data_IF_073618659998
#
_entry.id   IF_073618659998
#
_cell.length_a   1.000
_cell.length_b   1.000
_cell.length_c   1.000
_cell.angle_alpha   90.00
_cell.angle_beta   90.00
_cell.angle_gamma   90.00
#
_symmetry.space_group_name_H-M   'P 1'
#
loop_
_entity.id
_entity.type
_entity.pdbx_description
1 polymer ?
#
# COMPACT_ATOMS: atom_id res chain seq x y z
N UNK A 1 -35.56 -43.87 14.83
CA UNK A 1 -35.42 -43.30 14.47
C UNK A 1 -34.87 -41.84 14.47
N UNK A 2 -33.71 -41.45 15.01
CA UNK A 2 -33.59 -40.17 15.75
C UNK A 2 -33.41 -39.24 14.19
N UNK A 3 -34.22 -37.78 14.32
CA UNK A 3 -33.97 -37.23 13.10
C UNK A 3 -32.61 -36.09 13.84
N UNK A 4 -31.63 -35.70 13.67
CA UNK A 4 -30.87 -34.96 13.92
C UNK A 4 -31.10 -33.57 13.85
N UNK A 5 -31.64 -32.52 14.97
CA UNK A 5 -31.75 -31.23 14.39
C UNK A 5 -30.15 -30.44 14.47
N UNK A 6 -30.26 -29.85 13.29
CA UNK A 6 -29.13 -28.80 13.01
C UNK A 6 -28.73 -27.64 14.35
N UNK A 7 -27.91 -27.86 14.62
CA UNK A 7 -27.29 -26.99 15.45
C UNK A 7 -27.80 -25.16 15.56
N UNK A 8 -27.95 -24.64 16.85
CA UNK A 8 -28.76 -23.04 16.49
C UNK A 8 -27.62 -21.84 16.07
N UNK A 9 -27.34 -21.46 14.59
CA UNK A 9 -26.23 -20.44 14.61
C UNK A 9 -26.82 -19.32 15.37
N UNK A 10 -25.47 -18.90 16.39
CA UNK A 10 -25.34 -17.97 17.44
C UNK A 10 -26.03 -16.56 16.84
N UNK A 11 -27.01 -16.06 17.37
CA UNK A 11 -28.00 -15.07 16.62
C UNK A 11 -27.42 -13.92 16.55
N UNK A 12 -26.20 -13.49 17.57
CA UNK A 12 -25.34 -12.87 17.85
C UNK A 12 -24.84 -12.06 16.21
N UNK A 13 -24.52 -12.65 15.26
CA UNK A 13 -23.52 -12.49 14.14
C UNK A 13 -24.70 -11.70 12.78
N UNK A 14 -25.81 -11.13 13.28
CA UNK A 14 -27.10 -10.98 12.17
C UNK A 14 -27.14 -9.24 12.44
N UNK A 15 -26.13 -8.27 12.37
CA UNK A 15 -26.67 -6.79 12.31
C UNK A 15 -25.65 -6.24 11.80
N UNK A 16 -25.04 -6.82 10.47
CA UNK A 16 -24.63 -6.57 9.07
C UNK A 16 -25.38 -6.73 7.94
N UNK A 17 -26.20 -6.69 7.71
CA UNK A 17 -26.64 -6.71 6.35
C UNK A 17 -26.89 -5.15 6.01
N UNK A 18 -26.04 -4.96 5.23
CA UNK A 18 -25.86 -3.37 4.32
C UNK A 18 -26.91 -3.07 3.95
N UNK A 19 -27.62 -2.10 3.60
CA UNK A 19 -29.13 -1.48 3.28
C UNK A 19 -28.55 -1.13 2.04
N UNK A 20 -29.26 -0.58 1.07
CA UNK A 20 -28.40 0.04 0.16
C UNK A 20 -27.62 1.88 0.68
N UNK A 21 -26.68 1.07 1.24
CA UNK A 21 -25.54 1.98 1.93
C UNK A 21 -24.72 2.54 0.35
N UNK A 22 -24.36 3.74 0.24
CA UNK A 22 -23.06 4.16 -0.85
C UNK A 22 -21.86 3.95 -0.63
N UNK A 23 -21.22 3.37 -1.41
CA UNK A 23 -19.42 3.77 -1.67
C UNK A 23 -18.89 4.84 -1.75
N UNK A 24 -18.01 4.98 -0.33
CA UNK A 24 -17.29 5.92 -0.44
C UNK A 24 -16.26 6.03 -1.45
N UNK A 25 -15.84 7.40 -1.96
CA UNK A 25 -14.62 7.18 -3.30
C UNK A 25 -13.22 6.59 -2.22
N UNK A 26 -12.43 6.14 -3.03
CA UNK A 26 -11.30 5.54 -2.14
C UNK A 26 -10.45 6.15 -3.20
N UNK A 27 -9.11 6.68 -2.84
CA UNK A 27 -7.60 7.20 -3.46
C UNK A 27 -6.88 6.18 -2.93
N UNK A 28 -5.99 5.38 -3.60
CA UNK A 28 -5.25 4.70 -3.10
C UNK A 28 -3.61 4.99 -4.03
N UNK A 29 -2.46 4.57 -3.27
CA UNK A 29 -1.17 4.66 -3.68
C UNK A 29 -0.47 2.99 -2.86
N UNK A 30 0.86 3.18 -3.48
CA UNK A 30 1.66 2.57 -2.72
C UNK A 30 3.33 2.80 -2.65
N UNK A 31 3.93 2.66 -1.64
CA UNK A 31 5.05 2.88 -1.41
C UNK A 31 5.97 1.45 -1.14
N UNK A 32 7.22 0.99 -1.38
CA UNK A 32 8.44 0.22 -0.17
C UNK A 32 8.01 -0.36 0.60
N UNK A 33 6.92 0.24 1.42
CA UNK A 33 6.54 -0.72 2.30
C UNK A 33 5.30 -0.28 3.08
N UNK A 34 4.83 0.42 2.35
CA UNK A 34 3.22 0.88 2.81
C UNK A 34 2.58 0.72 1.52
N UNK A 35 1.19 0.31 1.71
CA UNK A 35 -0.05 0.61 0.49
C UNK A 35 -0.87 1.86 1.88
N UNK A 36 -1.66 2.84 0.98
CA UNK A 36 -2.15 4.06 1.61
C UNK A 36 -3.33 3.92 0.70
N UNK A 37 -4.56 3.68 1.76
CA UNK A 37 -6.15 3.84 1.05
C UNK A 37 -6.72 5.52 1.81
N UNK A 38 -7.57 6.08 1.26
CA UNK A 38 -7.70 6.94 1.45
C UNK A 38 -9.50 7.22 1.57
N UNK A 39 -10.39 6.97 2.29
CA UNK A 39 -11.43 7.34 2.27
C UNK A 39 -12.10 8.61 1.98
N UNK A 40 -12.49 9.20 0.47
CA UNK A 40 -12.97 10.53 0.82
C UNK A 40 -14.31 11.06 1.21
N UNK A 41 -14.56 11.04 2.68
CA UNK A 41 -15.86 11.33 3.76
C UNK A 41 -15.44 12.22 4.47
N UNK A 42 -16.24 13.95 3.72
CA UNK A 42 -15.96 14.95 4.86
C UNK A 42 -17.38 14.81 5.96
N UNK A 43 -16.79 15.21 6.99
CA UNK A 43 -17.01 15.55 8.45
C UNK A 43 -17.79 14.07 8.63
N UNK A 44 -17.04 12.96 8.36
CA UNK A 44 -17.31 11.54 8.68
C UNK A 44 -17.84 11.38 10.25
N UNK A 45 -18.68 10.51 10.79
CA UNK A 45 -19.21 10.28 12.13
C UNK A 45 -19.57 9.13 11.91
N UNK A 46 -19.67 7.94 13.01
CA UNK A 46 -19.30 6.78 13.20
C UNK A 46 -18.35 6.35 12.66
N UNK A 47 -17.18 6.35 12.41
CA UNK A 47 -16.48 5.94 11.45
C UNK A 47 -15.65 4.50 11.92
N UNK A 48 -15.59 3.67 11.50
CA UNK A 48 -15.81 2.06 11.64
C UNK A 48 -14.67 1.65 10.63
N UNK A 49 -13.22 1.08 11.03
CA UNK A 49 -12.32 0.64 10.15
C UNK A 49 -11.77 -0.63 10.70
N UNK A 50 -11.75 -2.03 9.66
CA UNK A 50 -11.21 -2.79 9.92
C UNK A 50 -10.05 -3.69 9.43
N UNK A 51 -9.29 -3.54 9.74
CA UNK A 51 -7.59 -3.94 9.07
C UNK A 51 -7.86 -5.12 9.55
N UNK A 52 -7.99 -6.66 8.48
CA UNK A 52 -7.52 -7.86 8.61
C UNK A 52 -6.29 -8.29 7.59
N UNK A 53 -5.71 -9.27 7.56
CA UNK A 53 -4.54 -9.23 6.68
C UNK A 53 -4.67 -9.73 5.18
N UNK A 54 -5.74 -9.82 4.93
CA UNK A 54 -5.79 -9.63 3.28
C UNK A 54 -6.91 -9.41 3.13
N UNK A 55 -7.79 -8.09 4.32
CA UNK A 55 -9.18 -7.17 3.54
C UNK A 55 -8.62 -6.19 4.74
N UNK A 56 -9.62 -5.01 3.72
CA UNK A 56 -9.89 -3.56 4.85
C UNK A 56 -11.79 -3.51 4.57
N UNK A 57 -12.15 -2.97 5.64
CA UNK A 57 -13.67 -3.02 5.88
C UNK A 57 -13.68 -1.10 6.40
N UNK A 58 -14.16 -0.80 5.74
CA UNK A 58 -14.80 0.70 6.17
C UNK A 58 -16.39 0.52 6.39
N UNK A 59 -16.63 1.79 7.52
CA UNK A 59 -17.71 2.01 7.27
C UNK A 59 -17.63 3.17 8.31
N UNK A 60 -18.78 4.64 7.63
CA UNK A 60 -18.96 5.22 8.50
C UNK A 60 -20.40 5.99 8.10
N UNK A 61 -20.86 7.09 8.54
CA UNK A 61 -22.21 8.37 8.16
C UNK A 61 -21.01 9.51 7.45
N UNK A 62 -22.10 9.93 6.38
CA UNK A 62 -21.62 11.35 5.86
C UNK A 62 -22.00 11.79 6.58
N UNK A 63 -22.12 13.29 6.55
CA UNK A 63 -22.84 14.46 6.72
C UNK A 63 -24.38 14.45 7.13
N UNK A 64 -25.13 13.62 5.92
CA UNK A 64 -26.24 13.55 5.48
C UNK A 64 -26.70 12.24 6.26
N UNK A 65 -25.97 11.59 7.01
CA UNK A 65 -26.09 10.98 7.82
C UNK A 65 -26.76 9.44 6.78
N UNK A 66 -25.94 9.61 5.88
CA UNK A 66 -26.19 8.16 5.16
C UNK A 66 -25.22 7.31 5.40
N UNK A 67 -25.44 5.91 5.44
CA UNK A 67 -24.32 4.89 5.69
C UNK A 67 -23.56 4.76 3.86
N UNK A 68 -22.03 4.88 4.73
CA UNK A 68 -20.94 4.77 3.90
C UNK A 68 -20.19 3.11 4.03
N UNK A 69 -20.25 2.33 2.56
CA UNK A 69 -19.78 0.91 3.13
C UNK A 69 -18.57 0.61 2.07
N UNK A 70 -17.30 0.37 2.28
CA UNK A 70 -16.23 -0.21 1.40
C UNK A 70 -15.69 -1.99 2.37
N UNK A 71 -15.70 -2.64 0.79
CA UNK A 71 -14.89 -3.76 1.70
C UNK A 71 -14.13 -3.61 0.37
N UNK A 72 -12.56 -4.11 0.84
CA UNK A 72 -11.70 -3.88 -0.09
C UNK A 72 -10.83 -5.57 -0.15
N UNK A 73 -10.96 -6.68 -0.81
CA UNK A 73 -10.04 -8.00 -0.42
C UNK A 73 -8.46 -7.50 -1.05
N UNK A 74 -7.64 -7.47 -0.35
CA UNK A 74 -6.44 -6.92 -1.05
C UNK A 74 -5.70 -8.03 -1.53
N UNK A 75 -5.01 -7.17 -2.81
CA UNK A 75 -3.87 -8.08 -3.50
C UNK A 75 -2.92 -8.98 -2.84
N UNK A 76 -2.20 -8.21 -1.73
CA UNK A 76 -1.54 -9.77 -0.95
C UNK A 76 -1.57 -9.19 0.43
N UNK A 77 -1.13 -10.00 1.45
CA UNK A 77 -1.23 -10.19 2.85
C UNK A 77 -0.54 -8.78 3.60
N UNK A 78 -1.03 -8.05 4.16
CA UNK A 78 -0.46 -6.84 4.97
C UNK A 78 -0.67 -7.34 6.49
N UNK A 79 0.21 -6.48 6.92
CA UNK A 79 0.47 -6.82 8.96
C UNK A 79 -0.70 -6.09 9.57
N UNK A 80 -1.85 -6.36 10.19
CA UNK A 80 -2.84 -5.67 10.80
C UNK A 80 -2.23 -4.72 12.03
N UNK A 81 -1.35 -5.29 12.64
CA UNK A 81 -1.16 -4.56 14.35
C UNK A 81 -0.05 -3.70 13.49
N UNK A 82 0.82 -3.41 12.70
CA UNK A 82 1.68 -2.45 12.07
C UNK A 82 0.89 -1.15 11.20
N UNK A 83 -0.18 -1.84 11.13
CA UNK A 83 -1.14 -1.01 10.61
C UNK A 83 -2.21 0.31 11.14
N UNK A 84 -2.76 1.45 10.59
CA UNK A 84 -3.29 2.02 11.81
C UNK A 84 -4.08 2.93 10.16
N UNK A 85 -5.27 3.72 10.78
CA UNK A 85 -6.26 4.70 10.16
C UNK A 85 -6.28 5.91 11.00
N UNK A 86 -5.76 7.16 9.81
CA UNK A 86 -6.06 8.38 11.03
C UNK A 86 -7.40 9.22 9.90
N UNK A 87 -8.04 9.57 11.39
CA UNK A 87 -9.51 10.48 10.49
C UNK A 87 -9.05 11.57 10.78
N UNK A 88 -9.16 12.45 9.48
CA UNK A 88 -9.63 14.31 9.51
C UNK A 88 -10.83 14.58 8.53
N UNK A 89 -11.24 15.60 8.99
CA UNK A 89 -12.34 16.50 8.30
C UNK A 89 -12.68 15.95 7.04
N UNK A 90 -11.97 15.66 6.30
CA UNK A 90 -12.13 15.55 5.36
C UNK A 90 -12.17 13.98 4.38
N UNK A 91 -11.30 13.65 5.20
CA UNK A 91 -10.79 11.71 4.51
C UNK A 91 -10.79 11.06 6.06
N UNK A 92 -10.25 9.91 5.62
CA UNK A 92 -10.14 8.78 6.58
C UNK A 92 -9.21 8.18 5.81
N UNK A 93 -7.95 8.30 6.13
CA UNK A 93 -6.51 7.72 5.64
C UNK A 93 -6.05 6.30 6.02
N UNK A 94 -5.72 5.73 6.01
CA UNK A 94 -5.56 3.57 6.34
C UNK A 94 -4.04 3.68 5.53
N UNK A 95 -3.07 4.00 6.35
CA UNK A 95 -2.01 3.22 6.50
C UNK A 95 -1.61 1.83 6.43
N UNK A 96 -1.51 0.89 5.74
CA UNK A 96 -1.36 -0.36 5.95
C UNK A 96 0.14 -0.85 5.12
N UNK A 97 0.77 -2.23 6.62
CA UNK A 97 2.10 -2.42 6.48
C UNK A 97 1.69 -3.61 5.11
N UNK A 98 2.92 -3.49 3.92
CA UNK A 98 3.08 -4.38 3.50
C UNK A 98 3.15 -5.91 4.25
N UNK A 99 3.01 -7.07 3.87
CA UNK A 99 4.02 -8.03 4.95
C UNK A 99 5.27 -8.97 4.15
N UNK A 100 5.53 -8.19 2.60
CA UNK A 100 6.38 -8.09 1.87
C UNK A 100 6.77 -6.80 1.30
N UNK A 101 7.72 -6.29 2.01
CA UNK A 101 8.13 -5.19 1.50
C UNK A 101 9.28 -5.21 0.19
N UNK A 102 9.08 -3.67 -0.40
CA UNK A 102 10.02 -3.56 -1.82
C UNK A 102 9.43 -4.76 -3.00
N UNK A 103 8.30 -5.05 -2.69
CA UNK A 103 7.26 -5.30 -3.84
C UNK A 103 6.04 -4.74 -4.05
N UNK A 104 6.51 -4.06 -5.59
CA UNK A 104 5.26 -3.05 -5.86
C UNK A 104 3.73 -3.43 -6.70
N UNK A 105 2.97 -3.40 -5.97
CA UNK A 105 1.32 -3.49 -6.08
C UNK A 105 1.04 -2.73 -7.35
N UNK A 106 0.48 -4.12 -8.49
CA UNK A 106 0.08 -3.82 -9.53
C UNK A 106 -1.60 -3.20 -9.59
N UNK A 107 -1.90 -3.38 -8.53
CA UNK A 107 -3.49 -3.13 -8.39
C UNK A 107 -3.44 -3.35 -6.86
N UNK A 108 -4.98 -2.81 -5.89
CA UNK A 108 -5.24 -2.82 -5.28
C UNK A 108 -5.64 -4.36 -4.51
N UNK A 109 -6.68 -4.59 -5.39
CA UNK A 109 -7.65 -5.49 -5.09
C UNK A 109 -6.99 -7.18 -5.45
N UNK A 110 -7.37 -8.21 -4.88
CA UNK A 110 -7.41 -9.44 -4.76
C UNK A 110 -7.92 -9.60 -6.52
N UNK A 111 -8.86 -9.63 -6.80
CA UNK A 111 -9.24 -10.30 -8.24
C UNK A 111 -9.15 -8.87 -9.38
N UNK A 112 -9.01 -9.14 -10.62
CA UNK A 112 -8.96 -8.10 -11.42
C UNK A 112 -10.40 -7.38 -11.49
N UNK A 113 -11.30 -7.07 -10.62
CA UNK A 113 -12.63 -6.38 -10.71
C UNK A 113 -11.79 -5.00 -9.78
N UNK A 114 -11.99 -3.94 -11.05
CA UNK A 114 -11.88 -2.73 -10.35
C UNK A 114 -12.87 -1.90 -9.53
N UNK A 115 -13.73 -2.02 -8.22
CA UNK A 115 -14.77 -1.06 -8.22
C UNK A 115 -14.54 0.10 -8.91
N UNK A 116 -16.14 0.76 -9.21
CA UNK A 116 -16.58 1.80 -9.15
C UNK A 116 -15.79 3.17 -8.77
N UNK A 117 -15.63 2.98 -7.72
CA UNK A 117 -15.26 3.74 -6.73
C UNK A 117 -13.69 3.81 -5.85
N UNK A 118 -13.34 2.97 -6.63
CA UNK A 118 -11.72 2.89 -6.41
C UNK A 118 -10.59 3.45 -7.26
N UNK A 119 -10.02 4.67 -6.80
CA UNK A 119 -9.26 5.20 -7.92
C UNK A 119 -7.92 5.13 -7.22
N UNK A 120 -6.61 5.36 -8.51
CA UNK A 120 -5.37 5.64 -8.07
C UNK A 120 -5.21 7.37 -7.93
N UNK A 121 -4.81 7.41 -6.68
CA UNK A 121 -4.25 8.90 -6.62
C UNK A 121 -2.80 8.97 -6.91
N UNK A 122 -3.38 10.02 -8.39
CA UNK A 122 -2.45 10.19 -9.33
C UNK A 122 -1.30 11.27 -8.74
N UNK A 123 -1.54 11.82 -7.63
CA UNK A 123 -1.09 13.69 -6.62
C UNK A 123 0.25 13.02 -5.71
N UNK A 124 -0.29 11.39 -5.38
CA UNK A 124 1.48 11.14 -4.61
C UNK A 124 2.02 9.84 -5.18
N UNK A 125 0.95 9.39 -6.17
CA UNK A 125 1.76 8.24 -6.91
C UNK A 125 3.32 8.50 -7.51
N UNK A 126 4.32 7.41 -7.31
CA UNK A 126 5.62 7.57 -7.66
C UNK A 126 5.67 6.10 -8.30
N UNK A 127 6.38 6.20 -9.10
CA UNK A 127 7.28 4.77 -9.89
C UNK A 127 8.52 4.28 -8.89
N UNK A 128 8.19 4.39 -7.65
CA UNK A 128 9.26 4.26 -6.65
C UNK A 128 10.44 2.86 -6.77
N UNK A 129 9.83 1.74 -7.84
CA UNK A 129 10.64 0.19 -7.83
C UNK A 129 11.93 1.01 -9.17
N UNK A 130 11.08 1.52 -10.11
CA UNK A 130 12.05 1.76 -11.25
C UNK A 130 13.17 2.79 -10.67
N UNK A 131 13.31 3.63 -9.75
CA UNK A 131 14.44 4.03 -9.02
C UNK A 131 15.51 3.45 -8.26
N UNK A 132 14.89 2.59 -7.91
CA UNK A 132 15.59 1.51 -7.05
C UNK A 132 16.41 0.18 -7.98
N UNK A 133 15.88 0.16 -8.59
CA UNK A 133 16.78 -0.84 -10.22
C UNK A 133 18.17 -0.26 -10.83
N UNK A 134 17.04 1.47 -11.09
CA UNK A 134 18.12 1.81 -11.44
C UNK A 134 19.55 2.64 -10.60
N UNK A 135 19.10 2.62 -9.73
CA UNK A 135 20.30 2.90 -8.35
C UNK A 135 21.44 1.58 -8.45
N UNK A 136 20.62 0.39 -8.30
CA UNK A 136 21.34 -1.20 -8.20
C UNK A 136 22.07 -1.45 -9.59
N UNK A 137 21.50 -1.10 -10.91
CA UNK A 137 22.44 -1.25 -12.21
C UNK A 137 23.44 -0.33 -12.24
N UNK A 138 23.20 0.94 -11.67
CA UNK A 138 24.57 1.67 -11.36
C UNK A 138 25.97 1.27 -10.35
N UNK A 139 25.23 0.78 -9.48
CA UNK A 139 26.29 0.31 -8.72
C UNK A 139 26.85 -1.08 -8.87
N UNK A 140 26.11 -1.82 -9.70
CA UNK A 140 26.86 -2.99 -10.58
C UNK A 140 27.77 -2.48 -11.41
N UNK A 141 27.67 -1.71 -12.13
CA UNK A 141 28.29 -0.99 -13.22
C UNK A 141 29.54 -0.39 -12.99
N UNK A 142 29.78 0.19 -11.21
CA UNK A 142 30.35 1.02 -10.97
C UNK A 142 31.30 -0.19 -9.77
N UNK A 143 30.85 -1.24 -9.53
CA UNK A 143 31.55 -2.81 -8.94
C UNK A 143 32.42 -3.43 -10.52
N UNK A 144 31.75 -3.44 -11.35
CA UNK A 144 32.70 -3.90 -12.62
C UNK A 144 33.59 -2.90 -12.99
N UNK A 145 33.40 -2.10 -13.37
CA UNK A 145 34.34 -0.86 -13.56
C UNK A 145 36.16 -1.34 -12.27
N UNK A 146 35.40 -1.16 -10.88
CA UNK A 146 36.23 -1.34 -9.97
C UNK A 146 37.12 -2.58 -9.85
N UNK A 147 36.58 -3.85 -10.82
CA UNK A 147 37.29 -4.90 -10.27
C UNK A 147 37.98 -5.09 -12.31
N UNK A 148 37.72 -4.57 -13.29
CA UNK A 148 38.29 -4.13 -14.26
C UNK A 148 39.89 -3.10 -13.99
N UNK A 149 39.90 -2.64 -12.89
CA UNK A 149 40.85 -1.30 -12.69
C UNK A 149 41.87 -2.46 -11.66
N UNK A 150 41.31 -3.34 -10.49
CA UNK A 150 41.95 -4.01 -9.73
C UNK A 150 42.96 -5.16 -10.56
N UNK A 151 42.49 -5.39 -12.07
CA UNK A 151 43.22 -6.30 -12.67
C UNK A 151 44.73 -5.32 -13.68
N UNK A 152 44.72 -4.19 -13.43
CA UNK A 152 45.58 -3.39 -13.71
C UNK A 152 46.71 -2.68 -12.88
N UNK A 153 47.86 -3.37 -13.16
CA UNK A 153 48.42 -3.09 -11.98
C UNK A 153 48.95 -1.16 -11.44
N UNK A 154 49.84 -1.52 -10.69
CA UNK A 154 50.46 -0.31 -9.75
C UNK A 154 49.57 1.19 -10.32
N UNK A 155 48.74 1.29 -9.98
CA UNK A 155 48.33 3.43 -10.15
C UNK A 155 49.87 3.69 -10.64
N UNK A 156 49.59 4.57 -11.80
CA UNK A 156 50.37 5.66 -12.68
C UNK A 156 51.39 6.38 -11.46
N UNK A 157 52.37 6.48 -11.02
CA UNK A 157 52.84 7.58 -10.18
C UNK A 157 52.68 9.22 -10.54
N UNK A 158 52.30 9.85 -9.58
CA UNK A 158 51.98 11.07 -9.92
C UNK A 158 53.29 12.15 -9.49
N UNK A 159 54.37 11.50 -10.16
CA UNK A 159 55.65 12.21 -10.23
C UNK A 159 55.97 13.05 -10.94
N UNK A 160 55.34 12.82 -12.08
CA UNK A 160 55.42 14.17 -13.52
C UNK A 160 54.91 15.36 -13.38
N UNK A 161 54.65 16.10 -12.02
CA UNK A 161 53.89 17.08 -12.30
C UNK A 161 54.91 18.39 -11.44
N UNK A 162 55.88 18.25 -11.12
CA UNK A 162 56.89 19.20 -10.83
C UNK A 162 57.84 20.13 -11.61
N UNK A 163 57.31 19.75 -12.75
CA UNK A 163 58.07 20.40 -14.29
C UNK A 163 57.12 21.49 -14.75
N UNK A 164 56.25 22.41 -14.14
CA UNK A 164 55.47 23.39 -14.56
C UNK A 164 56.09 24.71 -14.20
N UNK A 165 57.00 25.31 -13.51
CA UNK A 165 57.41 26.42 -13.14
C UNK A 165 58.67 26.84 -14.00
N UNK A 166 58.61 27.35 -15.04
CA UNK A 166 59.29 28.07 -16.06
C UNK A 166 58.75 28.98 -17.20
#
# INVERSE_FOLDING_TARGET
MKTAAADPVCQRCLSFQPGPGQHAKVLWYDRARYVFLEFCVENSRDVKVEIESNKVIFSCLNEDNVQMYNEIELFDKIQPKDSREKQSDRSITCFLRKWKEKVAWPRLTRDNNKPVWLHVDFDNWRDWDAEEEGEMALAEHYLDLINSVKDKGAPPSMDDLDDLDN
#
